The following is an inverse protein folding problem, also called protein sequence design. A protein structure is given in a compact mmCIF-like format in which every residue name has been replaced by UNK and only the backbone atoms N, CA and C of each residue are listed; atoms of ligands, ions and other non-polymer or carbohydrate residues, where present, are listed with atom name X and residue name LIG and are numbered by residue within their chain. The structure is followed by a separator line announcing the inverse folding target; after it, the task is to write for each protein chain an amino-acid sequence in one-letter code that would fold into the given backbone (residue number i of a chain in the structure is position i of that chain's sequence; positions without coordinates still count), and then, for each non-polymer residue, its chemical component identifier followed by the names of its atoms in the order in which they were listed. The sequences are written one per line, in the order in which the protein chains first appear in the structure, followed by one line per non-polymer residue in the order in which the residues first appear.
data_IF_412274107807
#
_entry.id   IF_412274107807
#
_cell.length_a   1.000
_cell.length_b   1.000
_cell.length_c   1.000
_cell.angle_alpha   90.00
_cell.angle_beta   90.00
_cell.angle_gamma   90.00
#
_symmetry.space_group_name_H-M   'P 1'
#
loop_
_entity.id
_entity.type
_entity.pdbx_description
1 polymer ?
#
# COMPACT_ATOMS: atom_id res chain seq x y z
N UNK A 1 28.15 -3.10 -8.65
CA UNK A 1 26.57 -2.99 -9.44
C UNK A 1 25.75 -3.89 -9.28
N UNK A 2 25.80 -5.18 -9.69
CA UNK A 2 25.00 -6.45 -9.24
C UNK A 2 24.68 -6.38 -7.56
N UNK A 3 25.18 -6.15 -6.71
CA UNK A 3 25.47 -6.11 -5.54
C UNK A 3 24.88 -5.08 -4.83
N UNK A 4 24.30 -4.06 -5.94
CA UNK A 4 23.75 -2.70 -5.04
C UNK A 4 22.52 -2.96 -5.68
N UNK A 5 21.70 -3.43 -7.15
CA UNK A 5 20.61 -3.31 -7.37
C UNK A 5 19.99 -4.61 -6.74
N UNK A 6 20.52 -5.81 -6.64
CA UNK A 6 19.94 -6.64 -5.31
C UNK A 6 19.50 -6.63 -3.95
N UNK A 7 20.40 -5.44 -3.34
CA UNK A 7 20.13 -4.75 -1.89
C UNK A 7 18.57 -3.76 -2.22
N UNK A 8 18.74 -3.00 -3.13
CA UNK A 8 17.87 -2.30 -3.61
C UNK A 8 16.33 -2.82 -4.01
N UNK A 9 16.24 -3.91 -4.26
CA UNK A 9 15.03 -4.74 -4.41
C UNK A 9 14.22 -5.54 -3.36
N UNK A 10 15.39 -6.34 -2.64
CA UNK A 10 14.92 -6.37 -1.64
C UNK A 10 14.53 -5.47 -0.19
N UNK A 11 15.16 -4.34 -0.75
CA UNK A 11 14.57 -2.91 0.26
C UNK A 11 13.24 -2.34 -0.15
N UNK A 12 12.81 -2.59 -1.33
CA UNK A 12 11.71 -2.26 -2.27
C UNK A 12 10.69 -3.11 -2.01
N UNK A 13 10.60 -4.56 -1.78
CA UNK A 13 9.94 -5.99 -1.58
C UNK A 13 9.39 -5.80 -0.08
N UNK A 14 10.31 -5.49 0.81
CA UNK A 14 10.31 -5.08 2.13
C UNK A 14 9.09 -4.01 2.58
N UNK A 15 9.71 -3.11 2.14
CA UNK A 15 8.69 -1.66 1.79
C UNK A 15 7.19 -1.79 1.53
N UNK A 16 7.14 -2.58 0.51
CA UNK A 16 5.86 -3.23 -0.08
C UNK A 16 5.23 -3.77 0.97
N UNK A 17 5.86 -5.08 1.58
CA UNK A 17 5.03 -5.85 2.78
C UNK A 17 4.97 -5.35 4.26
N UNK A 18 5.82 -4.19 4.47
CA UNK A 18 5.64 -3.11 5.67
C UNK A 18 4.22 -2.29 5.80
N UNK A 19 4.62 -1.84 4.32
CA UNK A 19 2.74 -1.25 4.00
C UNK A 19 1.79 -2.30 3.86
N UNK A 20 1.69 -3.06 3.05
CA UNK A 20 0.76 -3.75 3.18
C UNK A 20 0.44 -4.58 5.01
N UNK A 21 1.36 -4.82 5.74
CA UNK A 21 0.63 -5.02 6.96
C UNK A 21 0.42 -3.66 7.70
N UNK A 22 0.91 -2.80 7.68
CA UNK A 22 0.40 -1.36 8.19
C UNK A 22 -1.05 -1.33 7.51
N UNK A 23 -1.93 -1.60 6.55
CA UNK A 23 -3.06 -1.43 5.45
C UNK A 23 -3.95 -2.66 6.49
N UNK A 24 -3.46 -3.98 6.69
CA UNK A 24 -4.06 -4.97 7.39
C UNK A 24 -4.29 -3.69 8.97
N UNK A 25 -3.19 -3.36 9.86
CA UNK A 25 -3.25 -2.81 10.96
C UNK A 25 -4.49 -1.73 10.88
N UNK A 26 -4.36 -1.20 10.15
CA UNK A 26 -5.59 -0.34 9.98
C UNK A 26 -6.45 -0.29 9.73
N UNK A 27 -7.13 -1.28 8.61
CA UNK A 27 -8.24 -1.36 8.25
C UNK A 27 -8.92 -2.26 9.90
N UNK A 28 -8.25 -2.83 10.34
CA UNK A 28 -8.54 -3.61 11.74
C UNK A 28 -9.01 -2.27 12.42
N UNK A 29 -7.94 -1.17 12.67
CA UNK A 29 -8.64 -0.08 13.67
C UNK A 29 -9.32 0.49 13.08
N UNK A 30 -9.98 0.24 12.08
CA UNK A 30 -10.74 1.36 11.20
C UNK A 30 -12.31 1.20 11.56
N UNK A 31 -12.66 -0.49 11.64
CA UNK A 31 -13.28 -1.67 11.66
C UNK A 31 -13.78 -1.78 13.16
N UNK A 32 -12.78 -1.31 13.83
CA UNK A 32 -13.14 -1.20 15.58
C UNK A 32 -13.69 -0.06 16.20
N UNK A 33 -12.88 0.90 15.65
CA UNK A 33 -13.70 2.44 15.94
C UNK A 33 -15.04 2.57 15.30
N UNK A 34 -15.29 2.08 14.04
CA UNK A 34 -16.65 2.18 13.18
C UNK A 34 -17.79 0.97 14.45
N UNK A 35 -17.49 -0.17 15.02
CA UNK A 35 -18.60 -0.87 15.49
C UNK A 35 -18.45 -0.47 17.27
N UNK A 36 -17.49 0.46 17.65
CA UNK A 36 -17.76 1.15 18.90
C UNK A 36 -18.83 2.43 18.66
N UNK A 37 -18.57 3.29 16.92
CA UNK A 37 -19.14 4.04 17.05
C UNK A 37 -20.69 3.93 16.84
N UNK A 38 -20.89 2.62 15.77
CA UNK A 38 -22.44 2.22 15.88
C UNK A 38 -22.88 1.47 17.06
N UNK A 39 -22.30 0.80 18.21
CA UNK A 39 -22.71 0.70 19.22
C UNK A 39 -23.03 2.08 20.37
N UNK A 40 -22.26 3.46 20.11
CA UNK A 40 -23.17 4.68 20.49
C UNK A 40 -23.94 5.40 19.62
N UNK A 41 -23.82 5.16 18.50
CA UNK A 41 -25.11 5.58 17.78
C UNK A 41 -26.76 4.76 17.85
N UNK A 42 -26.50 3.78 18.24
CA UNK A 42 -27.56 2.94 18.71
C UNK A 42 -28.46 3.67 20.11
N UNK A 43 -27.60 4.12 20.87
CA UNK A 43 -27.87 5.17 21.91
C UNK A 43 -28.41 6.46 21.34
N UNK A 44 -28.22 6.78 20.49
CA UNK A 44 -28.90 8.53 20.07
C UNK A 44 -29.66 8.57 19.05
N UNK A 45 -30.84 8.09 19.57
CA UNK A 45 -32.15 7.81 19.19
C UNK A 45 -32.78 9.06 18.88
N UNK A 46 -33.15 10.11 17.79
CA UNK A 46 -33.79 11.54 18.26
C UNK A 46 -32.85 12.43 16.92
N UNK A 47 -33.13 13.68 17.57
CA UNK A 47 -32.50 14.93 17.40
C UNK A 47 -30.77 14.62 16.65
N UNK A 48 -30.42 14.21 17.26
CA UNK A 48 -28.65 14.36 17.07
C UNK A 48 -28.36 12.53 15.85
N UNK A 49 -29.54 11.79 15.54
CA UNK A 49 -28.99 11.25 14.65
C UNK A 49 -28.57 11.67 13.13
N UNK A 50 -29.28 12.60 12.85
CA UNK A 50 -28.98 13.28 11.48
C UNK A 50 -27.34 13.77 11.31
N UNK A 51 -26.70 13.97 12.74
CA UNK A 51 -25.70 14.28 12.74
C UNK A 51 -24.82 13.41 13.15
N UNK A 52 -24.83 12.37 13.67
CA UNK A 52 -24.14 11.26 13.84
C UNK A 52 -24.07 10.60 12.27
N UNK A 53 -24.85 10.08 11.52
CA UNK A 53 -25.35 9.78 10.18
C UNK A 53 -23.61 10.48 9.61
N UNK A 54 -23.88 12.01 9.49
CA UNK A 54 -23.27 12.09 8.56
C UNK A 54 -21.57 12.15 9.16
N UNK A 55 -21.41 12.23 10.84
CA UNK A 55 -20.09 11.60 11.10
C UNK A 55 -19.58 10.29 10.65
N UNK A 56 -20.75 9.34 10.25
CA UNK A 56 -20.39 8.08 9.84
C UNK A 56 -19.52 7.93 8.77
N UNK A 57 -20.69 8.70 7.66
CA UNK A 57 -20.35 9.26 6.07
C UNK A 57 -18.69 9.48 5.95
N UNK A 58 -18.95 10.84 6.73
CA UNK A 58 -17.20 11.35 6.87
C UNK A 58 -16.09 10.31 7.31
N UNK A 59 -16.31 9.90 8.09
CA UNK A 59 -15.67 8.63 8.52
C UNK A 59 -15.55 7.70 7.63
N UNK A 60 -16.20 7.06 6.93
CA UNK A 60 -15.93 6.20 5.90
C UNK A 60 -15.36 6.46 4.99
N UNK A 61 -15.54 7.72 4.59
CA UNK A 61 -14.76 8.35 3.62
C UNK A 61 -13.70 8.29 4.08
N UNK A 62 -12.95 9.01 4.60
CA UNK A 62 -11.87 9.41 5.67
C UNK A 62 -11.16 8.03 5.67
N UNK A 63 -11.61 6.58 5.85
CA UNK A 63 -11.26 5.50 5.82
C UNK A 63 -10.97 4.74 4.53
N UNK A 64 -12.14 5.40 3.78
CA UNK A 64 -11.50 4.48 2.40
C UNK A 64 -10.65 5.34 1.42
N UNK A 65 -10.13 6.46 1.73
CA UNK A 65 -8.81 7.50 1.49
C UNK A 65 -7.38 6.82 1.73
N UNK A 66 -7.71 6.72 3.02
CA UNK A 66 -6.46 6.01 3.56
C UNK A 66 -5.73 4.56 3.34
N UNK A 67 -6.57 3.76 3.67
CA UNK A 67 -6.89 2.50 2.61
C UNK A 67 -6.35 2.39 1.20
N UNK A 68 -7.32 3.55 0.49
CA UNK A 68 -6.79 3.69 -0.88
C UNK A 68 -5.37 4.04 -1.29
N UNK A 69 -5.25 4.87 -0.53
CA UNK A 69 -3.69 5.53 -0.68
C UNK A 69 -2.94 4.87 -0.33
N UNK A 70 -2.78 3.58 1.01
CA UNK A 70 -2.07 2.39 1.02
C UNK A 70 -1.85 1.54 0.11
N UNK A 71 -2.79 1.09 -0.77
CA UNK A 71 -3.09 0.43 -1.85
C UNK A 71 -1.99 0.86 -2.39
N UNK A 72 -2.42 2.01 -3.13
CA UNK A 72 -1.99 2.64 -4.56
C UNK A 72 -0.09 2.89 -3.85
N UNK A 73 0.18 3.13 -3.10
CA UNK A 73 1.89 3.00 -2.46
C UNK A 73 2.11 1.44 -2.67
N UNK A 74 1.48 0.38 -2.19
CA UNK A 74 1.95 -0.45 -2.49
C UNK A 74 2.01 -1.05 -3.84
N UNK A 75 1.25 -0.73 -4.45
CA UNK A 75 1.35 -0.92 -6.16
C UNK A 75 2.38 0.04 -6.62
N UNK A 76 2.68 1.19 -6.59
CA UNK A 76 3.89 2.02 -6.79
C UNK A 76 4.97 1.07 -6.46
N UNK A 77 5.26 0.84 -5.42
CA UNK A 77 6.52 -0.27 -4.54
C UNK A 77 6.73 -1.32 -5.87
N UNK A 78 6.07 -1.92 -5.86
CA UNK A 78 5.91 -3.38 -6.77
C UNK A 78 6.14 -2.81 -8.61
N UNK A 79 5.65 -1.91 -8.89
CA UNK A 79 5.67 -1.35 -10.26
C UNK A 79 7.34 -1.07 -10.47
N UNK A 80 7.41 -0.18 -9.32
CA UNK A 80 8.98 0.13 -9.36
C UNK A 80 9.96 -0.96 -9.46
N UNK A 81 9.54 -1.94 -8.40
CA UNK A 81 10.30 -3.42 -8.48
C UNK A 81 10.41 -4.04 -9.91
N UNK A 82 9.53 -4.22 -10.46
CA UNK A 82 9.40 -4.41 -11.67
C UNK A 82 10.13 -4.30 -12.64
N UNK A 83 9.85 -2.41 -12.47
CA UNK A 83 10.74 -2.00 -13.91
C UNK A 83 12.04 -1.78 -13.61
N UNK A 84 12.59 -1.90 -12.19
CA UNK A 84 14.47 -2.16 -11.97
C UNK A 84 14.76 -3.69 -12.44
N UNK A 85 13.99 -4.44 -11.69
CA UNK A 85 14.13 -5.98 -12.91
C UNK A 85 14.57 -6.30 -14.24
N UNK A 86 13.38 -5.41 -14.72
CA UNK A 86 13.42 -5.70 -16.07
C UNK A 86 14.46 -4.74 -17.04
N UNK A 87 14.88 -3.68 -16.58
CA UNK A 87 16.29 -2.93 -16.72
C UNK A 87 17.36 -3.72 -16.36
N UNK A 88 17.86 -4.09 -15.42
CA UNK A 88 18.69 -4.49 -15.54
C UNK A 88 18.50 -6.10 -16.04
N UNK A 89 17.90 -6.36 -16.15
CA UNK A 89 17.79 -7.96 -17.12
C UNK A 89 18.47 -7.72 -18.64
N UNK A 90 17.53 -6.72 -19.16
CA UNK A 90 18.09 -5.82 -20.47
C UNK A 90 19.62 -5.42 -20.30
N UNK A 91 20.15 -4.76 -19.84
CA UNK A 91 21.34 -4.52 -19.37
C UNK A 91 22.54 -5.73 -19.15
N UNK A 92 21.75 -6.61 -18.40
CA UNK A 92 22.83 -7.89 -18.47
C UNK A 92 22.90 -8.40 -19.82
N UNK A 93 21.69 -8.31 -20.53
CA UNK A 93 21.81 -9.18 -21.87
C UNK A 93 22.61 -9.02 -22.75
N UNK A 94 22.45 -7.38 -22.90
CA UNK A 94 23.34 -6.67 -23.67
C UNK A 94 24.72 -6.68 -23.28
N UNK A 95 25.15 -6.78 -21.76
CA UNK A 95 26.44 -7.54 -21.38
C UNK A 95 26.87 -8.31 -21.91
N UNK A 96 26.18 -9.54 -22.19
CA UNK A 96 26.80 -11.16 -22.53
C UNK A 96 26.55 -11.09 -24.29
N UNK A 97 25.82 -10.33 -24.56
CA UNK A 97 25.53 -10.03 -26.05
C UNK A 97 27.58 -9.61 -26.26
N UNK A 98 27.44 -8.59 -25.85
CA UNK A 98 28.99 -7.65 -25.94
C UNK A 98 30.10 -8.91 -25.80
N UNK A 99 29.97 -9.17 -24.68
CA UNK A 99 31.15 -10.63 -23.96
C UNK A 99 31.24 -11.43 -25.24
N UNK A 100 30.04 -11.88 -25.70
CA UNK A 100 30.22 -13.33 -26.67
C UNK A 100 30.00 -12.83 -28.34
N UNK A 101 30.81 -11.23 -28.73
CA UNK A 101 31.31 -10.84 -29.58
C UNK A 101 32.82 -10.49 -29.96
N UNK A 102 33.05 -10.44 -28.68
CA UNK A 102 34.53 -9.91 -27.88
C UNK A 102 35.58 -11.12 -27.38
N UNK A 103 34.95 -12.38 -27.53
CA UNK A 103 35.53 -13.83 -27.85
C UNK A 103 35.44 -14.69 -29.10
#
# INVERSE_FOLDING_TARGET
MAGEVSKQDQSLTKGAQMVSSARGDLDQQLGSLRGKLAGIGAQWRGAGSSAFQQVMTRWDEDARKITSALNEFEANLRSSEQVYNANDESQSSTFSKLSGRLG
#
